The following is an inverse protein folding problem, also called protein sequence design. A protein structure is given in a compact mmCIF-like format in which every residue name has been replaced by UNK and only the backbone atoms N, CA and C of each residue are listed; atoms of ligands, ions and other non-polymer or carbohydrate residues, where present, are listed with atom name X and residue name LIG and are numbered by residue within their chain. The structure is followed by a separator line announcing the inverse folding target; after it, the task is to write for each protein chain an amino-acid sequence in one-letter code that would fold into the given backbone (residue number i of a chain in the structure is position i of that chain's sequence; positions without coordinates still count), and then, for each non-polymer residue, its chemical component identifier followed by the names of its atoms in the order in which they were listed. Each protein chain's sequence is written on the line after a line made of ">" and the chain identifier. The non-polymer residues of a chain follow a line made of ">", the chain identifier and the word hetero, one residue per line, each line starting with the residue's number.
data_IF_649128193739
#
_entry.id   IF_649128193739
#
_cell.length_a   1.000
_cell.length_b   1.000
_cell.length_c   1.000
_cell.angle_alpha   90.00
_cell.angle_beta   90.00
_cell.angle_gamma   90.00
#
_symmetry.space_group_name_H-M   'P 1'
#
loop_
_entity.id
_entity.type
_entity.pdbx_description
1 polymer ?
#
# COMPACT_ATOMS: atom_id res chain seq x y z
N UNK A 1 -20.38 -6.63 -27.32
CA UNK A 1 -21.34 -7.25 -28.46
C UNK A 1 -21.13 -8.80 -28.61
N UNK A 2 -21.33 -9.46 -28.00
CA UNK A 2 -22.65 -10.03 -27.28
C UNK A 2 -22.28 -10.21 -25.51
N UNK A 3 -23.42 -10.13 -25.08
CA UNK A 3 -23.41 -10.37 -23.64
C UNK A 3 -24.29 -11.92 -23.84
N UNK A 4 -23.52 -12.78 -23.10
CA UNK A 4 -23.55 -14.21 -23.96
C UNK A 4 -24.30 -14.87 -22.50
N UNK A 5 -25.05 -15.52 -23.13
CA UNK A 5 -26.08 -16.38 -22.01
C UNK A 5 -25.65 -16.99 -21.07
N UNK A 6 -23.94 -17.22 -21.57
CA UNK A 6 -23.18 -18.77 -20.39
C UNK A 6 -22.80 -17.79 -19.47
N UNK A 7 -22.79 -16.20 -19.40
CA UNK A 7 -22.67 -15.47 -18.23
C UNK A 7 -23.43 -15.38 -16.78
N UNK A 8 -24.43 -15.46 -17.81
CA UNK A 8 -25.93 -15.74 -16.58
C UNK A 8 -26.10 -17.10 -15.63
N UNK A 9 -25.68 -18.72 -16.60
CA UNK A 9 -25.72 -19.69 -15.73
C UNK A 9 -24.76 -19.29 -14.92
N UNK A 10 -23.17 -18.68 -15.24
CA UNK A 10 -22.06 -19.06 -14.02
C UNK A 10 -22.35 -18.15 -12.91
N UNK A 11 -23.38 -16.93 -12.83
CA UNK A 11 -23.66 -16.11 -11.92
C UNK A 11 -23.57 -16.84 -10.81
N UNK A 12 -23.13 -18.21 -10.52
CA UNK A 12 -23.73 -18.32 -9.03
C UNK A 12 -22.49 -19.16 -8.66
N UNK A 13 -21.22 -19.63 -9.19
CA UNK A 13 -19.98 -20.27 -9.33
C UNK A 13 -19.12 -18.78 -9.29
N UNK A 14 -18.75 -18.25 -8.27
CA UNK A 14 -17.77 -16.90 -8.99
C UNK A 14 -16.08 -17.55 -9.20
N UNK A 15 -15.76 -19.03 -8.84
CA UNK A 15 -14.52 -19.67 -9.66
C UNK A 15 -14.53 -19.73 -10.84
N UNK A 16 -15.62 -20.37 -11.32
CA UNK A 16 -15.70 -20.62 -12.67
C UNK A 16 -15.85 -19.12 -13.41
N UNK A 17 -16.52 -18.08 -13.00
CA UNK A 17 -16.97 -16.89 -14.05
C UNK A 17 -15.50 -16.23 -13.65
N UNK A 18 -15.16 -16.17 -12.59
CA UNK A 18 -13.39 -15.59 -12.56
C UNK A 18 -12.53 -16.32 -13.62
N UNK A 19 -12.34 -17.55 -13.90
CA UNK A 19 -11.53 -18.43 -14.69
C UNK A 19 -12.31 -18.49 -16.12
N UNK A 20 -13.58 -18.22 -16.65
CA UNK A 20 -14.03 -17.57 -17.85
C UNK A 20 -13.73 -15.87 -18.03
N UNK A 21 -13.39 -14.99 -16.98
CA UNK A 21 -13.12 -13.60 -17.34
C UNK A 21 -11.83 -13.75 -17.92
N UNK A 22 -10.81 -14.50 -17.29
CA UNK A 22 -9.56 -14.94 -17.24
C UNK A 22 -9.18 -15.09 -19.17
N UNK A 23 -10.10 -16.55 -19.28
CA UNK A 23 -10.09 -16.64 -20.31
C UNK A 23 -10.42 -15.73 -21.46
N UNK A 24 -11.35 -14.89 -20.92
CA UNK A 24 -12.11 -13.92 -22.32
C UNK A 24 -10.48 -12.61 -22.19
N UNK A 25 -9.41 -12.80 -20.88
CA UNK A 25 -8.65 -11.49 -21.16
C UNK A 25 -7.67 -12.21 -22.20
N UNK A 26 -7.43 -13.71 -21.52
CA UNK A 26 -6.04 -14.10 -22.44
C UNK A 26 -6.59 -14.03 -23.91
N UNK A 27 -7.76 -14.32 -24.11
CA UNK A 27 -8.16 -14.37 -25.52
C UNK A 27 -8.04 -12.96 -26.27
N UNK A 28 -8.43 -11.81 -25.39
CA UNK A 28 -8.13 -10.19 -25.91
C UNK A 28 -6.51 -10.14 -25.70
N UNK A 29 -5.95 -10.70 -25.07
CA UNK A 29 -4.77 -10.48 -24.82
C UNK A 29 -3.79 -11.21 -25.64
N UNK A 30 -4.20 -12.56 -26.14
CA UNK A 30 -3.64 -13.14 -27.70
C UNK A 30 -4.05 -12.77 -28.78
N UNK A 31 -5.34 -12.14 -28.71
CA UNK A 31 -5.66 -11.58 -30.13
C UNK A 31 -5.19 -10.20 -30.51
N UNK A 32 -5.97 -9.14 -29.84
CA UNK A 32 -5.90 -7.68 -30.17
C UNK A 32 -4.10 -6.81 -29.78
N UNK A 33 -4.01 -7.69 -28.21
CA UNK A 33 -2.53 -7.45 -27.57
C UNK A 33 -1.11 -7.59 -28.08
N UNK A 34 -1.24 -8.45 -28.48
CA UNK A 34 -0.25 -9.64 -28.36
C UNK A 34 0.48 -9.05 -29.57
N UNK A 35 0.73 -8.15 -29.90
CA UNK A 35 2.08 -7.16 -30.23
C UNK A 35 2.66 -6.04 -29.51
N UNK A 36 1.85 -5.74 -28.28
CA UNK A 36 2.10 -4.88 -27.21
C UNK A 36 2.41 -5.24 -26.03
N UNK A 37 2.45 -6.55 -26.15
CA UNK A 37 2.82 -7.06 -24.57
C UNK A 37 3.79 -8.10 -24.82
N UNK A 38 4.80 -8.07 -23.87
CA UNK A 38 6.21 -8.82 -23.66
C UNK A 38 5.87 -10.41 -23.34
N UNK A 39 5.19 -10.13 -22.03
CA UNK A 39 4.46 -11.27 -21.21
C UNK A 39 3.27 -10.84 -20.47
N UNK A 40 2.47 -12.30 -20.58
CA UNK A 40 1.80 -12.09 -19.35
C UNK A 40 1.59 -13.33 -18.65
N UNK A 41 1.37 -13.45 -17.32
CA UNK A 41 1.35 -14.64 -16.76
C UNK A 41 -0.12 -14.92 -15.54
N UNK A 42 -0.72 -15.64 -15.25
CA UNK A 42 -1.95 -16.01 -13.98
C UNK A 42 -0.99 -16.25 -12.62
N UNK A 43 -0.91 -15.03 -12.05
CA UNK A 43 -0.30 -15.54 -10.51
C UNK A 43 -1.48 -16.21 -9.52
N UNK A 44 -1.36 -17.22 -9.56
CA UNK A 44 -2.05 -17.98 -7.78
C UNK A 44 -1.69 -17.56 -6.96
N UNK A 45 -2.72 -16.52 -6.55
CA UNK A 45 -2.68 -15.82 -5.35
C UNK A 45 -3.87 -15.64 -4.58
N UNK A 46 -3.87 -15.22 -3.42
CA UNK A 46 -4.88 -14.89 -3.07
C UNK A 46 -6.74 -14.97 -3.64
N UNK A 47 -5.84 -14.13 -4.42
CA UNK A 47 -7.00 -13.81 -5.92
C UNK A 47 -6.30 -13.73 -7.48
N UNK A 48 -7.28 -14.39 -8.25
CA UNK A 48 -6.63 -14.59 -9.36
C UNK A 48 -5.86 -12.79 -10.00
N UNK A 49 -4.73 -12.85 -9.99
CA UNK A 49 -3.95 -11.55 -10.55
C UNK A 49 -3.48 -12.36 -11.80
N UNK A 50 -3.70 -11.51 -12.78
CA UNK A 50 -3.10 -11.45 -14.49
C UNK A 50 -1.99 -10.35 -14.46
N UNK A 51 -0.69 -10.31 -13.94
CA UNK A 51 0.15 -9.68 -14.74
C UNK A 51 0.49 -9.32 -16.17
N UNK A 52 0.49 -8.10 -16.70
CA UNK A 52 0.83 -8.04 -18.18
C UNK A 52 1.89 -7.28 -17.97
N UNK A 53 3.46 -7.32 -18.96
CA UNK A 53 4.43 -6.79 -19.17
C UNK A 53 3.66 -6.19 -20.52
N UNK A 54 4.14 -4.44 -21.00
CA UNK A 54 4.04 -4.06 -22.03
C UNK A 54 5.31 -3.86 -23.13
N UNK A 55 5.35 -3.66 -23.65
CA UNK A 55 6.56 -3.01 -24.56
C UNK A 55 7.04 -2.06 -24.11
N UNK A 56 6.43 -0.86 -23.63
CA UNK A 56 6.69 -0.14 -22.89
C UNK A 56 7.65 0.37 -21.70
N UNK A 57 7.55 -1.26 -21.05
CA UNK A 57 7.96 -1.33 -19.71
C UNK A 57 6.97 -1.48 -18.71
N UNK A 58 5.63 -0.79 -19.27
CA UNK A 58 4.45 -0.49 -18.18
C UNK A 58 4.17 -2.02 -17.80
N UNK A 59 4.14 -2.54 -16.13
CA UNK A 59 3.76 -3.38 -15.54
C UNK A 59 2.21 -3.22 -15.05
N UNK A 60 1.36 -3.75 -15.62
CA UNK A 60 -0.19 -4.02 -14.65
C UNK A 60 -0.20 -4.68 -14.14
N UNK A 61 -0.99 -5.23 -12.98
CA UNK A 61 -1.32 -6.35 -12.75
C UNK A 61 -3.14 -5.70 -12.11
N UNK A 62 -3.81 -7.11 -13.34
CA UNK A 62 -5.26 -6.80 -13.32
C UNK A 62 -5.93 -7.88 -12.31
N UNK A 63 -6.52 -7.22 -11.36
CA UNK A 63 -7.47 -7.86 -9.96
C UNK A 63 -8.90 -8.36 -10.60
N UNK A 64 -8.88 -9.77 -11.09
CA UNK A 64 -10.37 -10.09 -11.57
C UNK A 64 -11.36 -10.72 -10.26
N UNK A 65 -12.29 -10.12 -10.27
CA UNK A 65 -13.34 -10.35 -9.20
C UNK A 65 -14.80 -9.79 -9.58
N UNK A 66 -15.56 -10.87 -9.97
CA UNK A 66 -17.31 -10.69 -10.32
C UNK A 66 -18.26 -10.38 -8.89
N UNK A 67 -18.81 -9.87 -8.80
CA UNK A 67 -19.72 -9.75 -7.92
C UNK A 67 -21.03 -10.01 -8.39
N UNK A 68 -21.51 -10.96 -7.59
CA UNK A 68 -23.21 -11.20 -7.84
C UNK A 68 -23.54 -10.23 -6.68
N UNK A 69 -24.69 -9.71 -7.39
CA UNK A 69 -25.58 -8.34 -6.39
C UNK A 69 -26.35 -9.73 -5.30
N UNK A 70 -26.32 -10.11 -4.13
CA UNK A 70 -26.60 -10.61 -3.26
C UNK A 70 -27.14 -9.37 -2.71
N UNK A 71 -27.86 -8.36 -3.22
CA UNK A 71 -28.87 -7.50 -2.17
C UNK A 71 -29.68 -8.22 -0.86
N UNK A 72 -29.65 -8.10 -0.01
CA UNK A 72 -30.64 -8.64 1.60
C UNK A 72 -29.46 -9.80 1.87
N UNK A 73 -28.16 -9.56 2.50
CA UNK A 73 -28.62 -10.04 4.04
C UNK A 73 -27.08 -10.37 4.92
N UNK A 74 -27.19 -8.71 5.34
CA UNK A 74 -26.02 -8.99 6.32
C UNK A 74 -25.82 -9.36 7.77
N UNK A 75 -27.06 -10.57 7.59
CA UNK A 75 -27.36 -11.64 8.87
C UNK A 75 -26.56 -12.47 8.30
N UNK A 76 -25.75 -13.66 8.66
CA UNK A 76 -25.53 -14.80 8.88
C UNK A 76 -25.16 -15.51 7.60
N UNK A 77 -24.49 -15.39 6.70
CA UNK A 77 -23.78 -16.45 5.91
C UNK A 77 -22.34 -17.10 6.12
N UNK A 78 -22.50 -18.50 6.00
CA UNK A 78 -21.66 -19.72 6.32
C UNK A 78 -19.81 -18.73 6.12
N UNK A 79 -18.85 -19.63 6.52
CA UNK A 79 -17.87 -19.83 6.52
C UNK A 79 -16.91 -20.08 5.36
N UNK A 80 -17.35 -19.94 4.23
CA UNK A 80 -16.79 -20.81 3.19
C UNK A 80 -16.27 -20.38 2.07
N UNK A 81 -16.29 -18.88 1.97
CA UNK A 81 -15.83 -17.88 0.98
C UNK A 81 -14.70 -16.80 1.45
N UNK A 82 -14.07 -17.17 2.49
CA UNK A 82 -13.10 -16.29 3.19
C UNK A 82 -11.76 -15.24 1.81
N UNK A 83 -11.68 -16.26 0.66
CA UNK A 83 -10.72 -15.98 -0.29
C UNK A 83 -11.75 -14.27 -0.96
N UNK A 84 -13.04 -15.10 -1.57
CA UNK A 84 -13.59 -13.38 -2.05
C UNK A 84 -13.74 -12.31 -1.37
N UNK A 85 -13.38 -12.36 -0.05
CA UNK A 85 -13.80 -11.43 0.58
C UNK A 85 -12.97 -10.21 0.83
N UNK A 86 -11.74 -11.07 0.66
CA UNK A 86 -10.46 -9.85 1.07
C UNK A 86 -10.08 -9.37 -0.25
N UNK A 87 -10.41 -9.29 -1.16
CA UNK A 87 -10.53 -8.15 -2.76
C UNK A 87 -11.29 -7.42 -2.85
N UNK A 88 -12.38 -7.82 -2.26
CA UNK A 88 -13.84 -6.57 -2.34
C UNK A 88 -13.22 -5.71 -0.94
N UNK A 89 -12.66 -6.13 -0.34
CA UNK A 89 -12.11 -5.39 0.77
C UNK A 89 -10.93 -4.49 -0.14
N UNK A 90 -9.91 -5.00 -0.69
CA UNK A 90 -9.09 -3.84 -1.45
C UNK A 90 -9.71 -2.75 -1.99
N UNK A 91 -10.56 -3.06 -2.76
CA UNK A 91 -10.83 -2.26 -3.60
C UNK A 91 -12.21 -0.69 -3.08
N UNK A 92 -12.61 -1.51 -2.28
CA UNK A 92 -13.80 -1.27 -1.30
C UNK A 92 -12.82 -0.21 -0.16
N UNK A 93 -11.87 -0.59 -0.01
CA UNK A 93 -10.70 0.11 0.85
C UNK A 93 -10.12 1.61 0.42
N UNK A 94 -9.64 1.18 -0.71
CA UNK A 94 -9.49 2.57 -1.70
C UNK A 94 -10.38 3.26 -1.61
N UNK A 95 -11.59 3.51 -2.00
CA UNK A 95 -13.03 3.59 -2.37
C UNK A 95 -12.99 4.80 -1.43
N UNK A 96 -13.44 3.92 0.06
CA UNK A 96 -13.73 4.32 1.14
C UNK A 96 -12.45 5.22 1.79
N UNK A 97 -11.74 5.04 1.14
CA UNK A 97 -9.81 6.18 1.72
C UNK A 97 -10.12 7.32 0.98
N UNK A 98 -10.96 7.53 0.02
CA UNK A 98 -11.26 8.57 -1.18
C UNK A 98 -12.46 9.39 -0.15
N UNK A 99 -12.83 8.95 0.42
CA UNK A 99 -14.15 9.77 0.98
C UNK A 99 -13.91 10.58 1.94
N UNK A 100 -12.05 10.05 2.79
CA UNK A 100 -11.31 10.78 3.78
C UNK A 100 -10.48 12.13 2.95
N UNK A 101 -9.80 11.32 1.55
CA UNK A 101 -9.32 12.34 1.32
C UNK A 101 -9.53 13.86 0.78
N UNK A 102 -8.93 15.01 1.34
CA UNK A 102 -9.08 16.08 0.99
C UNK A 102 -8.18 16.26 -0.28
N UNK A 103 -8.84 17.72 -1.29
CA UNK A 103 -8.15 17.74 -2.63
C UNK A 103 -7.24 16.67 -3.19
N UNK A 104 -8.07 15.70 -3.62
CA UNK A 104 -7.35 14.23 -3.89
C UNK A 104 -6.05 14.83 -5.36
N UNK A 105 -5.41 15.64 -6.02
CA UNK A 105 -4.92 16.05 -6.51
C UNK A 105 -3.54 16.16 -5.90
N UNK A 106 -3.50 17.02 -5.02
CA UNK A 106 -2.47 17.46 -4.11
C UNK A 106 -2.56 16.19 -2.73
N UNK A 107 -3.62 15.62 -2.84
CA UNK A 107 -2.75 13.99 -2.30
C UNK A 107 -2.12 13.20 -3.24
N UNK A 108 -2.80 13.42 -4.51
CA UNK A 108 -1.94 12.31 -4.91
C UNK A 108 -0.69 12.73 -5.47
N UNK A 109 0.16 14.07 -5.48
CA UNK A 109 1.73 14.53 -5.35
C UNK A 109 1.88 14.72 -4.25
N UNK A 110 1.19 14.19 -2.64
CA UNK A 110 1.73 14.34 -2.06
C UNK A 110 2.17 12.54 -1.55
N UNK A 111 1.39 11.53 -1.93
CA UNK A 111 1.60 10.14 -1.98
C UNK A 111 2.72 9.97 -2.60
N UNK A 112 2.43 10.40 -4.17
CA UNK A 112 3.74 10.21 -5.20
C UNK A 112 4.90 10.44 -4.53
N UNK A 113 4.87 11.89 -4.32
CA UNK A 113 6.55 12.39 -3.32
C UNK A 113 6.70 11.34 -2.15
N UNK A 114 6.19 10.91 -1.45
CA UNK A 114 6.29 10.06 -0.38
C UNK A 114 6.33 8.81 -0.51
N UNK A 115 5.93 8.30 -1.30
CA UNK A 115 6.02 6.78 -2.24
C UNK A 115 7.60 6.51 -2.47
N UNK A 116 7.50 7.73 -3.55
CA UNK A 116 9.30 8.06 -4.42
C UNK A 116 10.15 7.91 -3.07
N UNK A 117 10.20 9.05 -2.19
CA UNK A 117 11.16 8.56 -1.41
C UNK A 117 11.41 7.53 -0.57
N UNK A 118 10.72 6.93 -0.03
CA UNK A 118 10.14 5.73 0.97
C UNK A 118 10.85 4.60 -0.13
N UNK A 119 10.88 4.67 -1.29
CA UNK A 119 11.21 3.36 -2.24
C UNK A 119 12.71 4.19 -2.53
N UNK A 120 13.05 5.19 -2.58
CA UNK A 120 14.56 5.52 -2.55
C UNK A 120 15.17 4.98 -1.54
N UNK A 121 14.75 5.22 -0.48
CA UNK A 121 15.54 4.97 0.50
C UNK A 121 15.50 3.78 1.40
N UNK A 122 15.10 2.65 0.62
CA UNK A 122 14.64 1.37 0.97
C UNK A 122 13.55 1.32 2.29
N UNK A 123 12.86 2.05 2.77
CA UNK A 123 11.61 2.02 3.60
C UNK A 123 10.25 1.15 3.01
N UNK A 124 10.06 0.79 1.48
CA UNK A 124 8.46 0.76 0.91
C UNK A 124 8.71 -1.14 1.04
N UNK A 125 7.48 -1.23 0.85
CA UNK A 125 6.83 -2.93 0.56
C UNK A 125 6.55 -3.54 1.87
N UNK A 126 5.31 -3.85 1.83
CA UNK A 126 4.55 -5.24 3.29
C UNK A 126 5.44 -6.51 2.95
N UNK A 127 5.91 -7.43 2.16
CA UNK A 127 6.85 -8.21 1.78
C UNK A 127 8.21 -7.82 2.29
N UNK A 128 8.16 -7.08 2.97
CA UNK A 128 9.40 -6.46 3.46
C UNK A 128 9.86 -6.36 5.11
N UNK A 129 8.12 -6.79 5.46
CA UNK A 129 7.81 -6.06 6.39
C UNK A 129 7.80 -4.52 6.95
N UNK A 130 7.77 -3.36 5.99
CA UNK A 130 7.70 -2.38 5.35
C UNK A 130 6.30 -2.38 5.11
N UNK A 131 6.04 -0.31 5.13
CA UNK A 131 4.57 0.08 4.77
C UNK A 131 4.39 -0.21 3.36
N UNK A 132 3.22 -1.29 2.96
CA UNK A 132 2.51 -1.24 1.60
C UNK A 132 1.97 0.33 0.99
N UNK A 133 1.83 0.44 -0.13
CA UNK A 133 0.79 1.54 -0.80
C UNK A 133 -0.17 2.00 0.37
N UNK A 134 -1.10 1.39 0.23
CA UNK A 134 -1.66 1.67 1.07
C UNK A 134 -1.94 1.88 2.68
N UNK A 135 -0.97 1.76 3.60
CA UNK A 135 -0.39 2.77 4.33
C UNK A 135 -0.19 3.93 3.98
N UNK A 136 1.21 3.97 3.31
CA UNK A 136 1.28 5.18 2.88
C UNK A 136 0.11 6.40 2.12
N UNK A 137 -0.68 5.80 1.78
CA UNK A 137 -1.78 6.25 1.50
C UNK A 137 -2.88 6.79 2.18
N UNK A 138 -2.97 6.40 3.36
CA UNK A 138 -3.68 6.92 4.86
C UNK A 138 -2.61 7.77 5.62
N UNK A 139 -1.55 7.89 5.56
CA UNK A 139 -0.70 8.32 6.00
C UNK A 139 -0.97 9.89 5.22
N UNK A 140 -0.80 9.81 3.86
CA UNK A 140 -0.73 10.67 3.44
C UNK A 140 -2.56 12.14 3.64
N UNK A 141 -3.60 11.24 3.28
CA UNK A 141 -5.14 11.45 3.57
C UNK A 141 -5.46 12.33 4.88
N UNK A 142 -4.44 11.48 6.16
CA UNK A 142 -4.42 12.29 7.55
C UNK A 142 -4.34 13.54 6.95
N UNK A 143 -2.51 13.54 6.84
CA UNK A 143 -2.17 14.74 6.66
C UNK A 143 -2.61 15.65 5.96
N UNK A 144 -3.29 15.49 4.91
CA UNK A 144 -4.02 16.42 3.86
C UNK A 144 -5.21 17.02 4.75
N UNK A 145 -5.77 15.74 5.26
CA UNK A 145 -7.34 16.38 6.19
C UNK A 145 -6.77 17.04 7.33
N UNK A 146 -5.49 16.95 7.93
CA UNK A 146 -5.68 17.87 8.90
C UNK A 146 -4.69 19.02 9.05
N UNK A 147 -3.96 19.31 7.68
CA UNK A 147 -3.56 20.15 7.43
C UNK A 147 -3.51 21.14 6.12
N UNK A 148 -5.14 20.92 5.28
CA UNK A 148 -5.42 21.50 4.59
C UNK A 148 -6.48 21.97 5.34
N UNK A 149 -6.72 23.39 4.91
CA UNK A 149 -8.20 24.16 5.53
C UNK A 149 -9.15 24.00 4.32
N UNK A 150 -10.39 24.09 4.63
CA UNK A 150 -11.45 23.71 3.99
C UNK A 150 -11.88 25.00 3.80
N UNK A 151 -11.14 25.71 3.54
CA UNK A 151 -11.08 27.35 2.77
C UNK A 151 -10.79 27.62 1.98
N UNK A 152 -9.29 26.89 1.92
CA UNK A 152 -8.63 27.21 0.83
C UNK A 152 -9.26 26.03 0.12
N UNK A 153 -9.72 25.63 -0.16
CA UNK A 153 -10.82 24.75 -1.49
C UNK A 153 -11.42 25.65 -2.12
N UNK A 154 -11.35 26.89 -2.19
CA UNK A 154 -11.90 27.83 -3.37
C UNK A 154 -10.69 28.23 -4.23
N UNK A 155 -9.84 28.38 -3.79
CA UNK A 155 -8.53 28.15 -4.54
C UNK A 155 -8.35 27.04 -5.58
N UNK A 156 -8.26 27.00 -6.62
CA UNK A 156 -8.14 25.69 -7.91
C UNK A 156 -6.59 25.80 -7.83
N UNK A 157 -6.49 24.12 -8.52
CA UNK A 157 -5.42 23.55 -8.00
C UNK A 157 -3.84 24.50 -8.98
N UNK A 158 -4.52 25.14 -9.49
CA UNK A 158 -3.55 26.75 -10.35
C UNK A 158 -2.98 27.50 -8.96
N UNK A 159 -3.45 27.33 -8.02
CA UNK A 159 -2.74 28.46 -6.95
C UNK A 159 -2.42 27.12 -6.01
N UNK A 160 -2.13 25.85 -6.20
CA UNK A 160 -1.24 25.67 -4.97
C UNK A 160 0.27 25.71 -5.25
N UNK A 161 0.51 26.34 -4.40
CA UNK A 161 2.01 27.01 -4.45
C UNK A 161 3.08 25.85 -3.67
N UNK A 162 4.18 25.89 -4.33
CA UNK A 162 5.33 25.11 -4.08
C UNK A 162 5.69 24.98 -2.02
N UNK A 163 5.33 26.79 -1.79
CA UNK A 163 5.39 26.53 -0.76
C UNK A 163 4.54 25.63 0.11
N UNK A 164 3.34 26.26 -0.41
CA UNK A 164 2.30 24.82 0.76
C UNK A 164 2.71 23.76 0.20
N UNK A 165 3.11 22.80 -0.58
CA UNK A 165 3.16 21.72 -1.07
C UNK A 165 4.73 21.38 -0.02
N UNK A 166 5.63 22.18 0.12
CA UNK A 166 6.59 21.92 0.85
C UNK A 166 6.58 21.80 2.12
N UNK A 167 5.43 22.80 2.95
CA UNK A 167 4.85 22.82 4.34
C UNK A 167 4.34 21.41 4.71
N UNK A 168 2.99 21.03 3.43
CA UNK A 168 2.70 19.67 3.53
C UNK A 168 3.68 18.50 3.62
N UNK A 169 4.90 18.72 3.21
CA UNK A 169 6.02 17.70 2.94
C UNK A 169 6.32 18.01 4.88
N UNK A 170 6.59 18.79 4.83
CA UNK A 170 7.64 19.22 6.56
C UNK A 170 6.17 18.27 7.44
N UNK A 171 4.68 18.88 7.06
CA UNK A 171 4.18 18.72 8.32
C UNK A 171 3.91 17.05 8.20
N UNK A 172 3.93 16.43 7.22
CA UNK A 172 4.05 14.92 7.16
C UNK A 172 5.22 14.48 8.25
N UNK A 173 6.70 14.91 7.67
CA UNK A 173 7.23 13.82 8.20
C UNK A 173 7.50 14.51 9.81
N UNK A 174 7.30 15.57 10.16
CA UNK A 174 7.11 15.97 11.55
C UNK A 174 6.29 15.22 12.74
N UNK A 175 4.89 15.25 12.00
CA UNK A 175 4.29 14.33 12.67
C UNK A 175 4.68 13.00 12.69
N UNK A 176 5.13 12.15 11.67
CA UNK A 176 5.21 10.59 11.56
C UNK A 176 6.64 10.60 12.21
N UNK A 177 7.42 11.56 12.49
CA UNK A 177 8.55 11.42 13.06
C UNK A 177 8.40 11.22 14.91
N UNK A 178 7.05 12.29 15.49
CA UNK A 178 6.93 12.58 16.69
C UNK A 178 5.70 11.72 17.23
N UNK A 179 4.85 11.00 16.42
CA UNK A 179 3.98 10.02 16.42
C UNK A 179 4.17 8.77 17.16
N UNK A 180 3.71 9.04 18.91
CA UNK A 180 3.51 7.76 19.53
C UNK A 180 3.03 6.63 18.62
N UNK A 181 3.91 5.49 17.70
CA UNK A 181 3.74 4.48 17.47
C UNK A 181 3.70 3.31 17.71
N UNK A 182 3.78 3.00 19.28
CA UNK A 182 3.68 2.07 20.82
C UNK A 182 2.37 2.41 20.95
N UNK A 183 2.39 3.16 21.36
CA UNK A 183 0.89 3.81 22.03
C UNK A 183 -0.70 3.83 21.34
N UNK A 184 0.19 4.83 20.60
CA UNK A 184 -1.13 5.31 19.78
C UNK A 184 -1.45 4.98 18.60
N UNK A 185 -2.82 4.45 18.01
CA UNK A 185 -2.98 4.08 16.36
C UNK A 185 -3.73 5.18 15.91
N UNK A 186 -3.17 5.70 14.55
CA UNK A 186 -3.62 6.60 13.00
C UNK A 186 -4.72 6.38 12.76
N UNK A 187 -6.05 7.12 12.74
CA UNK A 187 -7.14 6.80 12.48
C UNK A 187 -8.06 8.36 11.74
N UNK A 188 -8.42 8.25 10.48
CA UNK A 188 -8.75 9.03 9.55
C UNK A 188 -9.89 9.97 10.15
N UNK A 189 -10.83 8.91 11.06
CA UNK A 189 -12.12 9.41 12.05
C UNK A 189 -11.91 9.36 13.20
N UNK A 190 -12.86 10.06 14.03
CA UNK A 190 -12.98 10.17 15.35
C UNK A 190 -12.51 9.01 16.03
N UNK A 191 -12.17 9.09 17.42
CA UNK A 191 -12.11 7.88 18.40
C UNK A 191 -13.41 7.28 18.93
N UNK A 192 -14.58 8.10 18.92
CA UNK A 192 -16.29 8.12 19.66
C UNK A 192 -16.70 7.01 18.44
N UNK A 193 -16.19 7.40 17.04
CA UNK A 193 -17.17 6.19 15.82
C UNK A 193 -17.15 4.71 16.02
N UNK A 194 -16.19 4.54 17.48
CA UNK A 194 -15.74 3.12 17.80
C UNK A 194 -15.93 2.34 18.97
N UNK A 195 -17.38 2.52 19.55
CA UNK A 195 -17.12 1.68 20.64
C UNK A 195 -18.10 -0.04 20.33
N UNK A 196 -17.99 -0.09 19.40
CA UNK A 196 -18.90 -0.85 18.63
C UNK A 196 -17.94 -2.62 18.41
N UNK A 197 -17.31 -2.33 17.23
CA UNK A 197 -16.59 -3.27 16.49
C UNK A 197 -15.26 -3.74 16.37
N UNK A 198 -14.30 -3.06 17.31
CA UNK A 198 -13.29 -3.08 18.19
C UNK A 198 -12.59 -3.36 19.27
N UNK A 199 -12.42 -5.05 19.38
CA UNK A 199 -11.60 -5.08 20.55
C UNK A 199 -10.09 -4.83 20.85
N UNK A 200 -9.87 -3.62 20.87
CA UNK A 200 -8.46 -3.33 21.45
C UNK A 200 -7.65 -4.42 21.18
N UNK A 201 -8.06 -5.85 22.31
CA UNK A 201 -7.73 -6.18 23.08
C UNK A 201 -7.17 -8.20 22.68
N UNK A 202 -7.86 -8.19 21.79
CA UNK A 202 -7.61 -9.54 21.44
C UNK A 202 -7.94 -10.39 19.99
N UNK A 203 -7.58 -9.74 19.05
CA UNK A 203 -7.71 -9.72 17.29
C UNK A 203 -6.48 -9.88 16.80
N UNK A 204 -6.81 -11.01 16.44
CA UNK A 204 -4.97 -11.12 15.10
C UNK A 204 -5.20 -10.12 14.02
N UNK A 205 -6.05 -9.17 13.98
CA UNK A 205 -5.91 -7.97 12.89
C UNK A 205 -5.36 -6.66 13.78
N UNK A 206 -4.26 -6.78 15.28
CA UNK A 206 -4.18 -6.24 15.36
C UNK A 206 -2.35 -6.18 15.60
N UNK A 207 -2.36 -7.36 14.50
CA UNK A 207 -0.67 -7.49 14.24
C UNK A 207 0.06 -5.93 13.41
N UNK A 208 0.97 -6.57 13.96
CA UNK A 208 2.04 -5.43 13.42
C UNK A 208 2.07 -4.02 14.31
N UNK A 209 3.81 -3.43 14.48
CA UNK A 209 4.24 -2.77 15.38
C UNK A 209 3.96 -1.00 14.81
N UNK A 210 3.63 -1.15 14.00
CA UNK A 210 3.15 0.36 13.39
C UNK A 210 1.24 0.07 12.85
N UNK A 211 0.30 0.81 14.12
CA UNK A 211 -0.87 0.63 14.35
C UNK A 211 -1.56 1.88 13.27
N UNK A 212 -1.78 1.70 11.53
CA UNK A 212 -2.38 2.05 11.12
C UNK A 212 -3.68 1.44 10.71
N UNK A 213 -5.08 2.49 11.37
CA UNK A 213 -6.19 1.60 11.04
C UNK A 213 -6.73 2.14 9.81
N UNK A 214 -7.12 0.72 9.09
CA UNK A 214 -8.24 1.26 7.95
C UNK A 214 -9.34 2.04 7.91
N UNK A 215 -9.73 3.07 7.35
CA UNK A 215 -10.68 3.57 7.31
C UNK A 215 -12.18 2.96 7.29
N UNK A 216 -12.00 1.37 6.73
CA UNK A 216 -13.06 0.73 6.16
C UNK A 216 -13.49 -0.50 7.23
N UNK A 217 -14.38 -1.17 6.99
CA UNK A 217 -14.68 -2.28 7.92
C UNK A 217 -13.77 -3.40 7.30
N UNK A 218 -13.18 -4.37 7.83
CA UNK A 218 -13.03 -4.53 9.41
C UNK A 218 -12.33 -4.17 9.61
N UNK A 219 -11.86 -2.77 9.55
CA UNK A 219 -10.95 -1.75 10.15
C UNK A 219 -9.78 -2.63 10.75
N UNK A 220 -9.25 -2.97 9.82
CA UNK A 220 -7.24 -3.71 10.00
C UNK A 220 -6.86 -2.93 10.43
N UNK A 221 -5.51 -3.57 10.70
CA UNK A 221 -3.94 -2.41 11.25
C UNK A 221 -3.85 -2.99 9.52
N UNK A 222 -3.52 -1.29 8.46
CA UNK A 222 -3.25 -1.77 7.28
C UNK A 222 -1.51 -1.73 7.46
N UNK A 223 -0.91 -1.47 8.80
CA UNK A 223 0.76 -1.38 8.85
C UNK A 223 0.97 -3.09 9.45
N UNK A 224 -0.09 -4.23 9.04
CA UNK A 224 -0.40 -5.77 9.96
C UNK A 224 1.44 -6.28 9.74
N UNK A 225 2.38 -5.98 8.75
CA UNK A 225 3.53 -6.74 8.78
C UNK A 225 5.00 -5.76 9.36
N UNK A 226 4.30 -5.07 9.55
CA UNK A 226 5.45 -4.17 10.16
C UNK A 226 6.17 -4.58 12.15
N UNK A 227 7.44 -4.85 12.04
CA UNK A 227 7.84 -5.50 12.81
C UNK A 227 8.65 -4.27 13.60
N UNK A 228 9.71 -4.81 15.17
CA UNK A 228 9.74 -3.48 15.80
C UNK A 228 10.65 -2.70 15.36
N UNK A 229 12.22 -3.63 14.33
CA UNK A 229 13.00 -2.80 13.67
C UNK A 229 12.50 -2.41 12.29
N UNK A 230 11.64 -2.49 11.66
CA UNK A 230 11.30 -1.98 10.58
C UNK A 230 10.41 -0.72 10.63
N UNK A 231 9.41 -0.65 11.77
CA UNK A 231 8.79 0.25 12.46
C UNK A 231 10.19 1.58 13.00
N UNK A 232 11.32 0.86 13.33
CA UNK A 232 12.43 2.26 14.29
C UNK A 232 13.09 2.72 13.30
N UNK A 233 13.29 1.69 11.98
CA UNK A 233 13.98 2.08 10.84
C UNK A 233 12.95 3.34 9.98
N UNK A 234 11.78 3.13 9.94
CA UNK A 234 10.79 3.99 9.60
C UNK A 234 11.04 5.36 10.29
N UNK A 235 10.76 5.18 11.36
CA UNK A 235 11.00 6.24 12.55
C UNK A 235 12.04 6.68 12.30
N UNK A 236 13.04 6.26 12.19
CA UNK A 236 14.46 7.32 11.68
C UNK A 236 14.59 7.42 10.48
N UNK A 237 14.03 6.90 9.59
CA UNK A 237 13.76 7.75 8.25
C UNK A 237 13.15 9.07 8.16
N UNK A 238 11.91 8.96 8.72
CA UNK A 238 10.97 10.24 9.05
C UNK A 238 11.94 11.15 10.04
N UNK A 239 13.12 11.16 10.92
CA UNK A 239 14.19 12.08 11.78
C UNK A 239 14.99 12.59 10.88
N UNK A 240 15.63 11.63 9.69
CA UNK A 240 16.29 11.71 9.06
C UNK A 240 16.00 12.84 8.04
N UNK A 241 14.75 13.06 7.64
CA UNK A 241 14.55 14.14 6.77
C UNK A 241 14.02 15.09 7.64
N UNK A 242 13.59 14.65 8.83
CA UNK A 242 13.38 16.25 9.67
C UNK A 242 14.27 17.59 9.93
N UNK A 243 15.34 16.65 10.11
CA UNK A 243 16.74 16.66 10.24
C UNK A 243 17.37 17.60 9.56
N UNK A 244 17.32 17.23 8.17
CA UNK A 244 17.72 17.76 6.86
C UNK A 244 16.81 19.28 6.67
N UNK A 245 15.33 18.87 6.61
CA UNK A 245 14.40 20.01 6.36
C UNK A 245 14.24 21.05 7.66
N UNK A 246 15.80 21.08 9.03
CA UNK A 246 15.40 21.49 10.08
C UNK A 246 16.78 22.63 9.67
N UNK A 247 18.04 22.06 9.02
CA UNK A 247 19.16 22.25 8.61
C UNK A 247 19.01 23.17 7.41
N UNK A 248 18.51 23.10 6.74
CA UNK A 248 18.25 23.74 5.11
C UNK A 248 17.21 24.98 5.43
N UNK A 249 18.54 26.24 5.25
CA UNK A 249 17.60 27.60 4.92
C UNK A 249 16.75 27.60 3.77
N UNK A 250 15.28 27.70 4.17
CA UNK A 250 14.23 27.66 3.24
C UNK A 250 13.60 28.87 2.87
N UNK A 251 13.97 30.44 3.16
CA UNK A 251 14.08 31.23 2.87
C UNK A 251 12.90 31.40 1.61
N UNK A 252 13.96 30.92 0.48
CA UNK A 252 13.34 31.12 -1.01
C UNK A 252 12.34 29.85 -1.28
N UNK A 253 11.38 30.00 -2.23
CA UNK A 253 10.67 29.10 -3.36
C UNK A 253 12.06 28.19 -3.78
N UNK A 254 13.40 28.84 -4.66
CA UNK A 254 13.97 27.81 -4.57
C UNK A 254 14.83 26.93 -3.83
N UNK A 255 15.31 27.63 -2.99
CA UNK A 255 15.60 27.02 -1.42
C UNK A 255 14.51 25.54 -1.26
N UNK A 256 13.37 25.77 -1.01
CA UNK A 256 12.38 24.99 -0.82
C UNK A 256 11.88 23.73 -1.66
N UNK A 257 12.28 24.12 -3.01
CA UNK A 257 12.42 23.47 -4.17
C UNK A 257 13.48 22.01 -4.11
N UNK A 258 15.02 23.26 -4.09
CA UNK A 258 16.35 22.02 -3.56
C UNK A 258 16.03 21.27 -2.76
N UNK A 259 15.06 21.49 -1.40
CA UNK A 259 14.92 20.97 -0.34
C UNK A 259 14.46 19.65 -1.14
N UNK A 260 13.06 19.66 -1.65
CA UNK A 260 12.00 18.43 -1.67
C UNK A 260 13.45 17.67 -3.03
N UNK A 261 14.01 17.56 -3.76
CA UNK A 261 15.19 17.46 -4.63
C UNK A 261 15.54 16.43 -3.65
N UNK A 262 16.36 17.29 -2.86
CA UNK A 262 17.45 16.57 -1.98
C UNK A 262 17.17 15.46 -0.84
N UNK A 263 15.81 15.36 -0.77
CA UNK A 263 14.93 14.34 -0.23
C UNK A 263 14.64 13.58 -0.77
N UNK A 264 14.40 13.58 -2.13
CA UNK A 264 14.12 12.39 -3.08
C UNK A 264 15.73 11.91 -3.31
N UNK A 265 16.71 12.65 -3.16
CA UNK A 265 18.11 12.11 -3.76
C UNK A 265 18.28 11.15 -2.25
N UNK A 266 17.54 11.21 -1.26
CA UNK A 266 18.45 10.78 -0.34
C UNK A 266 18.85 9.11 -0.63
N UNK A 267 19.92 8.79 -0.46
CA UNK A 267 20.11 7.33 -0.31
C UNK A 267 19.94 6.21 0.37
N UNK A 268 19.39 4.84 0.23
CA UNK A 268 19.43 4.18 1.14
C UNK A 268 20.74 4.09 1.48
N UNK A 269 20.72 4.25 3.01
CA UNK A 269 21.84 3.77 4.14
C UNK A 269 23.07 2.52 4.27
N UNK A 270 21.70 1.19 4.20
CA UNK A 270 22.25 0.13 4.22
C UNK A 270 22.82 -0.35 2.86
N UNK A 271 23.90 -1.47 3.48
CA UNK A 271 24.37 -1.72 4.73
C UNK A 271 25.47 -0.42 5.23
N UNK A 272 24.79 -0.50 6.39
CA UNK A 272 25.78 1.24 7.12
C UNK A 272 27.03 0.47 8.32
N UNK A 273 27.85 1.48 8.63
CA UNK A 273 28.85 1.02 9.60
C UNK A 273 28.22 0.65 10.76
N UNK A 274 27.41 0.54 11.42
CA UNK A 274 26.30 -0.39 12.55
C UNK A 274 26.05 -1.65 12.54
N UNK A 275 26.29 -2.31 10.69
CA UNK A 275 25.57 -3.53 10.12
C UNK A 275 26.13 -3.98 10.03
N UNK A 276 26.87 -4.96 11.17
CA UNK A 276 28.10 -6.09 11.90
C UNK A 276 27.59 -7.63 11.14
N UNK A 277 26.72 -8.09 10.55
CA UNK A 277 26.22 -9.36 10.14
C UNK A 277 25.10 -8.92 9.02
N UNK A 278 25.32 -9.75 7.91
CA UNK A 278 24.43 -9.83 7.18
C UNK A 278 23.81 -11.70 6.70
N UNK A 279 22.44 -11.41 6.37
CA UNK A 279 22.08 -13.18 6.33
C UNK A 279 21.72 -12.55 4.33
N UNK A 280 22.19 -13.12 3.97
CA UNK A 280 21.98 -13.47 2.06
C UNK A 280 20.71 -14.51 1.76
N UNK A 281 19.92 -14.29 1.24
CA UNK A 281 19.03 -15.32 0.85
C UNK A 281 19.18 -15.28 -0.58
N UNK A 282 19.38 -16.51 -1.01
CA UNK A 282 20.11 -16.80 -2.54
C UNK A 282 19.27 -17.58 -3.26
N UNK A 283 18.39 -17.30 -3.86
CA UNK A 283 17.45 -18.18 -4.71
C UNK A 283 18.26 -18.75 -6.32
N UNK A 284 18.24 -19.41 -6.32
CA UNK A 284 18.43 -20.22 -7.85
C UNK A 284 17.55 -21.82 -8.45
N UNK A 285 17.17 -21.31 -9.69
CA UNK A 285 16.56 -22.22 -10.78
C UNK A 285 17.27 -21.81 -11.93
N UNK A 286 16.96 -23.74 -12.41
CA UNK A 286 17.34 -24.14 -13.66
C UNK A 286 16.82 -23.57 -14.76
N UNK A 287 15.10 -23.00 -14.74
CA UNK A 287 14.32 -22.15 -15.52
C UNK A 287 13.69 -20.97 -14.67
N UNK A 288 13.69 -19.99 -15.45
CA UNK A 288 13.27 -18.14 -15.36
C UNK A 288 12.00 -18.37 -14.64
N UNK A 289 10.73 -19.70 -15.17
CA UNK A 289 9.34 -19.71 -14.99
C UNK A 289 9.43 -20.22 -13.64
N UNK A 290 10.27 -21.37 -12.86
CA UNK A 290 10.17 -21.59 -11.74
C UNK A 290 11.03 -20.66 -10.90
N UNK A 291 12.05 -19.90 -10.90
CA UNK A 291 12.77 -18.88 -10.07
C UNK A 291 11.45 -18.15 -9.52
N UNK A 292 10.74 -17.54 -10.89
CA UNK A 292 9.50 -16.64 -10.50
C UNK A 292 8.25 -17.22 -9.52
N UNK A 293 7.93 -18.87 -9.29
CA UNK A 293 7.56 -19.22 -8.63
C UNK A 293 7.91 -19.00 -7.07
N UNK A 294 9.18 -19.50 -7.12
CA UNK A 294 10.00 -19.57 -5.75
C UNK A 294 10.32 -18.06 -4.91
N UNK A 295 10.55 -17.14 -6.09
CA UNK A 295 10.60 -15.77 -5.51
C UNK A 295 9.02 -15.79 -4.80
N UNK A 296 7.98 -15.93 -5.74
CA UNK A 296 6.25 -15.87 -5.22
C UNK A 296 6.28 -16.28 -4.03
N UNK A 297 6.82 -17.27 -3.73
CA UNK A 297 6.76 -18.37 -2.07
C UNK A 297 7.54 -17.41 -1.37
N UNK A 298 8.81 -17.15 -1.55
CA UNK A 298 9.32 -16.67 -0.75
C UNK A 298 8.74 -15.14 -0.43
N UNK A 299 8.07 -14.41 -1.26
CA UNK A 299 7.82 -12.88 -0.98
C UNK A 299 6.51 -13.14 -0.05
N UNK A 300 5.88 -14.60 -0.06
CA UNK A 300 5.00 -14.52 0.53
C UNK A 300 4.83 -14.89 1.96
N UNK A 301 6.18 -15.12 2.52
CA UNK A 301 6.92 -15.60 3.69
C UNK A 301 7.77 -14.93 4.43
N UNK A 302 8.35 -13.92 3.47
CA UNK A 302 9.56 -12.99 3.83
C UNK A 302 9.29 -12.19 5.25
N UNK A 303 7.61 -12.05 5.51
CA UNK A 303 7.56 -10.72 6.73
C UNK A 303 7.84 -11.74 7.55
N UNK A 304 6.68 -12.93 7.62
CA UNK A 304 6.80 -14.04 8.58
C UNK A 304 8.33 -14.25 9.12
N UNK A 305 8.86 -14.99 8.36
CA UNK A 305 10.18 -15.13 8.41
C UNK A 305 11.05 -14.18 9.18
N UNK A 306 10.79 -12.57 8.64
CA UNK A 306 11.96 -11.60 9.76
C UNK A 306 11.53 -11.34 11.06
N UNK A 307 10.23 -11.71 10.90
CA UNK A 307 9.21 -11.89 12.49
C UNK A 307 9.79 -13.25 13.20
N UNK A 308 9.82 -14.03 12.71
CA UNK A 308 10.13 -14.91 13.54
C UNK A 308 11.88 -14.51 14.01
N UNK A 309 12.71 -14.29 13.03
CA UNK A 309 14.37 -13.85 13.07
C UNK A 309 14.06 -13.04 14.34
N UNK A 310 12.92 -11.84 14.34
CA UNK A 310 13.07 -10.54 15.62
C UNK A 310 12.75 -10.97 16.90
N UNK A 311 12.15 -12.39 16.70
CA UNK A 311 11.42 -12.79 18.21
C UNK A 311 12.20 -14.19 18.69
N UNK A 312 12.99 -14.76 17.81
CA UNK A 312 14.25 -15.57 18.52
C UNK A 312 15.41 -15.06 18.48
N UNK A 313 15.99 -13.76 17.98
CA UNK A 313 17.00 -13.58 18.17
C UNK A 313 17.25 -12.01 18.79
N UNK A 314 15.88 -12.03 19.67
CA UNK A 314 15.72 -11.00 20.87
C UNK A 314 16.01 -9.60 20.37
N UNK A 315 15.92 -9.40 18.96
CA UNK A 315 16.19 -8.24 18.34
C UNK A 315 15.60 -6.60 18.31
#
# INVERSE_FOLDING_TARGET
>A
TSFDETLHQLKYDTNELNNYIINLLERQIEGNLKDEIIYYRKIQALFPIISILFNDQTKVEIFVQIQINKEQSYEQKSSNDFNSQESIHGVHEIERLLIYVRYPPIFQHLLTFIRTWAQHVGLYGQVYGYLSGYSWAILCAYICRRYLSPIKSLSSIEHFSIEEFFSLVQQFFSTFAQFNWSSEALRLYPKSYKQITFSEKTSVYNRGSMRIISPSPPYNNAGRSTINSTRDLIIQGFQRVLQLLNKINTITCEDKSNALKQILELNNDFPNEKTKSLLQLTLSSENISELDEWIGWMKSRLAHFINDCEEECHL
#
